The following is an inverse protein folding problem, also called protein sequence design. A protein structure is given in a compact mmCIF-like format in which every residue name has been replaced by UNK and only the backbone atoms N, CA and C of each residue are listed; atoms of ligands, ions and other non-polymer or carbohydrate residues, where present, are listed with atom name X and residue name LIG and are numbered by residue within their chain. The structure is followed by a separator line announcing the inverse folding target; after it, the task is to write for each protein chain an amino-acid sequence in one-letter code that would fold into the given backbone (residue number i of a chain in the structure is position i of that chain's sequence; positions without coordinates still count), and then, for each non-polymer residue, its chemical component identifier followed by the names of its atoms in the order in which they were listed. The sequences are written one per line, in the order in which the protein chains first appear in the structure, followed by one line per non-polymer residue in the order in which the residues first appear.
data_IF_138112671328
#
_entry.id   IF_138112671328
#
_cell.length_a   1.000
_cell.length_b   1.000
_cell.length_c   1.000
_cell.angle_alpha   90.00
_cell.angle_beta   90.00
_cell.angle_gamma   90.00
#
_symmetry.space_group_name_H-M   'P 1'
#
loop_
_entity.id
_entity.type
_entity.pdbx_description
1 polymer ?
#
# COMPACT_ATOMS: atom_id res chain seq x y z
N UNK A 1 18.29 25.70 24.00
CA UNK A 1 17.59 25.42 22.23
C UNK A 1 18.26 24.58 21.18
N UNK A 2 17.42 23.57 21.50
CA UNK A 2 18.26 21.89 20.99
C UNK A 2 17.03 21.93 19.45
N UNK A 3 17.97 22.87 18.44
CA UNK A 3 18.01 23.12 17.05
C UNK A 3 18.97 21.91 16.15
N UNK A 4 18.44 20.68 15.90
CA UNK A 4 19.49 19.94 15.47
C UNK A 4 19.02 18.66 15.06
N UNK A 5 18.55 18.12 14.08
CA UNK A 5 18.43 17.44 13.36
C UNK A 5 16.97 16.36 13.45
N UNK A 6 15.89 16.31 13.14
CA UNK A 6 15.04 15.54 12.23
C UNK A 6 15.27 15.20 10.83
N UNK A 7 16.83 14.32 10.68
CA UNK A 7 17.24 14.26 9.35
C UNK A 7 17.72 13.04 9.15
N UNK A 8 17.69 11.96 10.16
CA UNK A 8 18.09 10.73 9.46
C UNK A 8 17.63 9.45 10.28
N UNK A 9 16.98 9.02 8.93
CA UNK A 9 16.08 7.49 8.87
C UNK A 9 15.38 7.69 7.54
N UNK A 10 14.75 8.47 6.93
CA UNK A 10 14.18 8.29 5.78
C UNK A 10 14.62 8.50 4.57
N UNK A 11 16.06 7.30 4.25
CA UNK A 11 16.28 7.17 3.02
C UNK A 11 15.10 6.50 2.59
N UNK A 12 14.72 7.39 1.49
CA UNK A 12 13.48 7.05 0.24
C UNK A 12 13.72 5.73 0.15
N UNK A 13 13.46 4.55 0.56
CA UNK A 13 12.82 3.09 0.20
C UNK A 13 11.60 3.55 0.42
N UNK A 14 10.77 3.83 -0.79
CA UNK A 14 9.37 4.15 -0.83
C UNK A 14 8.50 2.59 -0.08
N UNK A 15 7.74 3.23 0.76
CA UNK A 15 7.54 1.62 2.21
C UNK A 15 6.39 1.22 0.90
N UNK A 16 6.89 -0.25 0.89
CA UNK A 16 6.55 -0.81 -0.04
C UNK A 16 4.67 -1.31 -0.15
N UNK A 17 4.58 -1.13 1.24
CA UNK A 17 2.64 -0.96 1.39
C UNK A 17 2.45 0.42 0.99
N UNK A 18 2.93 1.66 0.74
CA UNK A 18 2.47 3.02 0.20
C UNK A 18 2.57 2.36 -1.63
N UNK A 19 3.51 1.80 -1.77
CA UNK A 19 3.93 1.84 -3.25
C UNK A 19 2.14 0.78 -3.32
N UNK A 20 2.37 -0.66 -2.90
CA UNK A 20 1.28 -1.32 -3.14
C UNK A 20 -0.11 -0.37 -3.14
N UNK A 21 -0.57 0.21 -2.05
CA UNK A 21 -1.49 0.96 -2.48
C UNK A 21 -1.81 1.69 -3.45
N UNK A 22 -0.69 2.24 -3.62
CA UNK A 22 -1.10 3.09 -5.04
C UNK A 22 -1.12 2.64 -6.29
N UNK A 23 -0.60 1.71 -6.32
CA UNK A 23 -0.91 0.87 -7.48
C UNK A 23 -2.25 0.02 -7.29
N UNK A 24 -2.97 -0.20 -6.16
CA UNK A 24 -4.43 -0.46 -6.11
C UNK A 24 -5.59 0.68 -6.26
N UNK A 25 -4.99 1.85 -5.95
CA UNK A 25 -5.80 2.45 -5.78
C UNK A 25 -5.70 3.74 -7.27
N UNK A 26 -4.67 3.49 -8.29
CA UNK A 26 -4.68 3.87 -9.53
C UNK A 26 -5.38 2.75 -10.23
N UNK A 27 -5.55 1.64 -10.18
CA UNK A 27 -6.04 0.75 -10.28
C UNK A 27 -7.68 0.62 -10.70
N UNK A 28 -8.51 1.19 -9.31
CA UNK A 28 -9.76 1.11 -8.94
C UNK A 28 -10.19 1.76 -9.56
N UNK A 29 -9.49 2.95 -10.10
CA UNK A 29 -10.02 4.30 -10.35
C UNK A 29 -9.94 4.49 -11.99
N UNK A 30 -9.08 3.93 -12.45
CA UNK A 30 -8.86 3.23 -13.88
C UNK A 30 -10.19 2.05 -14.32
N UNK A 31 -10.00 1.23 -13.72
CA UNK A 31 -10.64 -0.07 -14.39
C UNK A 31 -12.24 -0.17 -14.26
N UNK A 32 -12.95 0.04 -15.39
CA UNK A 32 -14.34 -0.11 -15.75
C UNK A 32 -14.55 -1.21 -15.51
N UNK A 33 -13.96 -2.11 -15.34
CA UNK A 33 -14.07 -3.85 -15.56
C UNK A 33 -15.06 -4.45 -14.09
N UNK A 34 -15.73 -3.18 -13.31
CA UNK A 34 -16.48 -3.90 -12.17
C UNK A 34 -15.54 -3.60 -10.79
N UNK A 35 -14.57 -2.96 -11.08
CA UNK A 35 -14.00 -2.03 -9.89
C UNK A 35 -14.39 -1.16 -9.46
N UNK A 36 -14.97 0.18 -10.27
CA UNK A 36 -15.63 1.64 -9.85
C UNK A 36 -16.90 0.63 -9.11
N UNK A 37 -17.34 1.07 -8.44
CA UNK A 37 -18.66 1.02 -7.45
C UNK A 37 -18.59 -0.33 -6.47
N UNK A 38 -17.67 -1.24 -6.39
CA UNK A 38 -17.25 -2.00 -5.37
C UNK A 38 -16.96 -1.78 -4.04
N UNK A 39 -18.48 -1.62 -3.58
CA UNK A 39 -18.14 -1.25 -1.85
C UNK A 39 -17.54 -2.38 -1.06
N UNK A 40 -16.73 -3.68 -1.42
CA UNK A 40 -15.38 -4.01 -0.86
C UNK A 40 -14.27 -4.92 -1.89
N UNK A 41 -13.08 -4.70 -1.60
CA UNK A 41 -12.45 -5.10 -2.50
C UNK A 41 -12.31 -6.47 -2.97
N UNK A 42 -13.30 -7.19 -2.28
CA UNK A 42 -13.45 -9.13 -2.81
C UNK A 42 -14.51 -9.15 -4.35
N UNK A 43 -15.34 -7.93 -4.17
CA UNK A 43 -16.14 -7.81 -5.30
C UNK A 43 -15.91 -6.91 -6.41
N UNK A 44 -14.22 -6.58 -6.47
CA UNK A 44 -13.92 -5.93 -7.76
C UNK A 44 -12.93 -6.83 -8.64
N UNK A 45 -12.70 -6.64 -9.34
CA UNK A 45 -11.58 -7.13 -10.31
C UNK A 45 -10.87 -8.48 -9.86
N UNK A 46 -10.30 -9.14 -10.72
CA UNK A 46 -9.43 -9.95 -10.10
C UNK A 46 -8.00 -9.34 -9.74
N UNK A 47 -7.64 -8.31 -10.76
CA UNK A 47 -6.05 -8.02 -10.72
C UNK A 47 -6.47 -6.88 -9.53
N UNK A 48 -7.40 -5.89 -9.11
CA UNK A 48 -7.99 -5.43 -8.09
C UNK A 48 -7.59 -5.77 -6.73
N UNK A 49 -8.26 -7.22 -6.39
CA UNK A 49 -8.08 -8.43 -5.53
C UNK A 49 -6.46 -8.52 -5.52
N UNK A 50 -5.49 -8.65 -5.96
CA UNK A 50 -4.14 -8.85 -6.39
C UNK A 50 -3.32 -7.45 -5.79
N UNK A 51 -3.85 -6.73 -6.13
CA UNK A 51 -2.87 -5.86 -5.77
C UNK A 51 -3.12 -5.17 -4.64
N UNK A 52 -4.65 -5.24 -3.65
CA UNK A 52 -4.59 -5.54 -2.33
C UNK A 52 -4.27 -6.38 -1.79
N UNK A 53 -4.12 -7.83 -2.46
CA UNK A 53 -3.24 -8.68 -1.68
C UNK A 53 -2.10 -8.34 -1.00
N UNK A 54 -0.91 -7.99 -1.95
CA UNK A 54 0.24 -7.54 -2.27
C UNK A 54 0.29 -6.56 -0.58
N UNK A 55 -0.28 -5.20 -0.86
CA UNK A 55 -0.78 -3.86 -0.11
C UNK A 55 -0.63 -5.17 1.36
N UNK A 56 -1.44 -6.03 1.76
CA UNK A 56 -1.99 -7.12 2.88
C UNK A 56 0.01 -7.13 3.27
N UNK A 57 0.29 -7.83 2.40
CA UNK A 57 1.28 -8.56 2.79
C UNK A 57 2.37 -7.79 2.80
N UNK A 58 2.86 -6.87 2.39
CA UNK A 58 3.68 -5.66 2.79
C UNK A 58 3.35 -4.59 3.95
N UNK A 59 2.23 -4.79 4.24
CA UNK A 59 1.53 -4.13 5.44
C UNK A 59 2.51 -5.17 6.64
N UNK A 60 1.78 -6.56 6.40
CA UNK A 60 2.08 -7.06 7.67
C UNK A 60 3.70 -7.58 7.31
N UNK A 61 4.35 -7.71 6.64
CA UNK A 61 6.00 -7.62 6.70
C UNK A 61 6.75 -7.00 7.50
N UNK A 62 6.22 -5.49 7.30
CA UNK A 62 6.56 -4.49 8.12
C UNK A 62 6.13 -4.43 9.51
N UNK A 63 5.21 -5.51 9.50
CA UNK A 63 5.16 -5.84 11.52
C UNK A 63 6.08 -6.58 12.11
N UNK A 64 6.26 -7.66 11.01
CA UNK A 64 7.11 -8.45 11.99
C UNK A 64 8.35 -7.93 12.16
N UNK A 65 9.02 -6.70 10.85
CA UNK A 65 10.39 -6.40 11.39
C UNK A 65 10.53 -5.26 12.82
N UNK A 66 9.33 -5.15 13.58
CA UNK A 66 9.19 -4.83 14.37
C UNK A 66 9.09 -5.25 15.92
N UNK A 67 9.31 -6.37 15.38
CA UNK A 67 9.33 -7.40 16.70
C UNK A 67 10.40 -8.76 16.88
N UNK A 68 11.56 -8.15 16.38
CA UNK A 68 12.84 -9.40 16.87
C UNK A 68 14.13 -8.36 17.50
#
# INVERSE_FOLDING_TARGET
MVGGRVRAGVRRAEIPMLHAYRLWFEHTRKCGGGCKGARKVQDGCVAGRELWGAYRRARNEKNVTVTS
#
